data_IF_679770575412
#
_entry.id   IF_679770575412
#
_cell.length_a   1.000
_cell.length_b   1.000
_cell.length_c   1.000
_cell.angle_alpha   90.00
_cell.angle_beta   90.00
_cell.angle_gamma   90.00
#
_symmetry.space_group_name_H-M   'P 1'
#
loop_
_entity.id
_entity.type
_entity.pdbx_description
1 polymer ?
#
# COMPACT_ATOMS: atom_id res chain seq x y z
N UNK A 1 2.10 21.88 5.38
CA UNK A 1 1.98 20.16 6.10
C UNK A 1 2.15 19.11 4.85
N UNK A 2 2.23 18.08 4.86
CA UNK A 2 2.02 16.82 4.12
C UNK A 2 0.88 16.55 4.50
N UNK A 3 0.05 17.13 3.67
CA UNK A 3 -1.71 16.82 3.53
C UNK A 3 -1.78 15.13 2.97
N UNK A 4 -2.01 14.54 4.24
CA UNK A 4 -1.85 12.91 3.98
C UNK A 4 -3.57 12.96 4.03
N UNK A 5 -4.02 11.84 3.10
CA UNK A 5 -5.46 11.53 2.86
C UNK A 5 -5.54 10.15 4.06
N UNK A 6 -6.77 10.50 4.98
CA UNK A 6 -6.88 9.12 6.01
C UNK A 6 -7.76 8.33 5.63
N UNK A 7 -8.14 7.08 6.16
CA UNK A 7 -8.93 5.96 6.33
C UNK A 7 -8.82 5.24 7.16
N UNK A 8 -9.49 4.40 7.75
CA UNK A 8 -9.65 3.53 8.71
C UNK A 8 -10.01 2.37 8.39
N UNK A 9 -8.97 0.99 8.08
CA UNK A 9 -9.07 -0.05 7.92
C UNK A 9 -9.43 -1.30 8.95
N UNK A 10 -10.59 -1.50 9.10
CA UNK A 10 -11.27 -2.44 10.17
C UNK A 10 -10.26 -3.71 10.42
N UNK A 11 -10.37 -3.94 11.43
CA UNK A 11 -9.91 -5.93 11.94
C UNK A 11 -10.55 -6.90 10.97
N UNK A 12 -9.56 -7.49 10.64
CA UNK A 12 -10.08 -8.52 9.44
C UNK A 12 -10.57 -8.15 8.13
N UNK A 13 -9.91 -6.25 7.72
CA UNK A 13 -9.95 -6.05 6.25
C UNK A 13 -9.04 -5.75 5.63
N UNK A 14 -9.08 -5.06 4.45
CA UNK A 14 -8.23 -4.67 3.42
C UNK A 14 -8.81 -3.41 2.74
N UNK A 15 -7.99 -2.68 2.86
CA UNK A 15 -7.92 -1.41 1.80
C UNK A 15 -7.42 -1.75 0.29
N UNK A 16 -8.02 -1.77 -0.72
CA UNK A 16 -6.89 -1.32 -2.38
C UNK A 16 -7.12 -0.58 -2.46
N UNK A 17 -6.53 0.49 -3.41
CA UNK A 17 -6.59 1.48 -4.32
C UNK A 17 -5.67 1.03 -5.85
N UNK A 18 -6.42 1.13 -6.52
CA UNK A 18 -5.92 0.67 -8.31
C UNK A 18 -5.75 1.63 -9.21
N UNK A 19 -4.91 1.71 -9.57
CA UNK A 19 -4.33 2.70 -10.88
C UNK A 19 -3.70 1.80 -12.52
N UNK A 20 -4.77 2.63 -13.54
CA UNK A 20 -4.54 1.71 -14.65
C UNK A 20 -3.10 2.83 -15.20
N UNK A 21 -2.24 1.91 -15.65
CA UNK A 21 -0.42 2.81 -15.75
C UNK A 21 -0.19 2.16 -17.08
N UNK A 22 0.56 3.11 -17.91
CA UNK A 22 1.33 2.85 -19.00
C UNK A 22 2.83 2.92 -18.78
N UNK A 23 3.70 1.85 -19.85
CA UNK A 23 4.76 2.13 -19.51
C UNK A 23 5.34 3.53 -19.63
N UNK A 24 6.69 3.38 -19.07
CA UNK A 24 6.80 5.45 -18.71
C UNK A 24 6.64 6.07 -17.66
N UNK A 25 5.17 5.82 -17.17
CA UNK A 25 4.53 6.28 -16.29
C UNK A 25 5.80 6.16 -14.76
N UNK A 26 5.13 6.63 -14.12
CA UNK A 26 5.80 6.12 -12.83
C UNK A 26 4.25 6.25 -11.20
N UNK A 27 4.89 5.67 -9.88
CA UNK A 27 4.06 5.66 -8.88
C UNK A 27 4.70 5.24 -7.80
N UNK A 28 4.45 6.67 -7.12
CA UNK A 28 5.53 6.78 -6.04
C UNK A 28 3.57 6.35 -4.35
N UNK A 29 4.26 6.20 -3.26
CA UNK A 29 3.65 6.24 -1.97
C UNK A 29 4.28 6.82 -0.86
N UNK A 30 2.96 6.94 -0.40
CA UNK A 30 4.14 7.72 1.15
C UNK A 30 2.94 7.07 2.13
N UNK A 31 3.29 6.60 3.13
CA UNK A 31 2.00 6.26 4.05
C UNK A 31 2.54 5.77 5.45
N UNK A 32 1.85 6.31 6.59
CA UNK A 32 2.21 6.08 8.06
C UNK A 32 0.64 5.13 8.66
N UNK A 33 0.93 5.02 9.60
CA UNK A 33 -0.25 4.13 10.83
C UNK A 33 -0.21 5.23 11.76
N UNK A 34 -1.56 5.62 12.91
CA UNK A 34 -1.24 6.03 14.14
C UNK A 34 -1.11 5.26 15.37
N UNK A 35 -0.70 3.67 14.51
CA UNK A 35 -0.34 3.35 16.04
C UNK A 35 -0.27 1.95 16.20
N UNK A 36 -0.28 1.11 15.12
CA UNK A 36 -0.05 -0.55 14.74
C UNK A 36 0.14 -0.36 13.02
N UNK A 37 1.57 -1.61 13.39
CA UNK A 37 1.71 -2.10 12.08
C UNK A 37 0.92 -2.18 11.05
N UNK A 38 0.96 -2.02 9.58
CA UNK A 38 -0.21 -2.83 8.53
C UNK A 38 0.79 -3.50 7.71
N UNK A 39 -0.02 -4.76 6.87
CA UNK A 39 0.50 -5.39 6.28
C UNK A 39 0.33 -4.42 4.86
N UNK A 40 1.51 -4.82 4.14
CA UNK A 40 1.62 -4.19 2.59
C UNK A 40 1.75 -4.74 1.66
N UNK A 41 1.13 -4.66 0.59
CA UNK A 41 1.23 -5.13 -1.16
C UNK A 41 1.66 -3.84 -2.27
N UNK A 42 2.13 -4.33 -2.82
CA UNK A 42 2.55 -3.73 -4.03
C UNK A 42 2.17 -4.57 -5.35
N UNK A 43 1.06 -4.84 -5.99
CA UNK A 43 0.50 -5.96 -7.17
C UNK A 43 0.49 -4.79 -8.09
N UNK A 44 0.80 -6.29 -9.25
CA UNK A 44 0.59 -5.66 -10.64
C UNK A 44 -0.43 -7.08 -11.55
N UNK A 45 -1.61 -6.19 -12.09
CA UNK A 45 -2.72 -7.43 -12.30
C UNK A 45 -2.58 -8.37 -11.65
N UNK A 46 -2.92 -7.75 -10.20
CA UNK A 46 -3.03 -9.27 -9.18
C UNK A 46 -1.96 -10.13 -8.57
N UNK A 47 -1.05 -10.00 -9.17
CA UNK A 47 0.29 -10.47 -8.61
C UNK A 47 1.32 -9.44 -8.22
N UNK A 48 1.86 -10.26 -7.25
CA UNK A 48 3.35 -9.06 -6.07
C UNK A 48 4.16 -9.14 -6.72
N UNK A 49 3.99 -7.33 -7.13
CA UNK A 49 5.59 -7.07 -7.63
C UNK A 49 6.95 -7.24 -6.45
N UNK A 50 6.00 -7.17 -5.27
CA UNK A 50 7.11 -7.39 -4.31
C UNK A 50 6.66 -8.44 -3.08
N UNK A 51 7.45 -8.75 -2.28
CA UNK A 51 7.00 -9.65 -1.21
C UNK A 51 6.09 -8.82 -0.18
N UNK A 52 5.37 -9.38 0.56
CA UNK A 52 4.41 -8.69 1.31
C UNK A 52 5.68 -8.44 3.21
N UNK A 53 4.64 -7.59 3.06
CA UNK A 53 5.64 -6.57 4.48
C UNK A 53 4.60 -6.23 5.47
N UNK A 54 5.18 -6.66 6.39
CA UNK A 54 4.47 -6.47 7.72
C UNK A 54 5.08 -4.75 8.43
N UNK A 55 4.67 -3.60 7.19
CA UNK A 55 5.21 -2.62 7.98
C UNK A 55 5.58 -1.44 9.04
N UNK A 56 5.96 -1.45 9.26
CA UNK A 56 6.24 -0.58 11.12
C UNK A 56 5.69 0.52 11.05
N UNK A 57 4.77 1.14 10.07
CA UNK A 57 4.32 2.49 9.41
C UNK A 57 3.78 3.28 10.71
N UNK A 58 3.52 2.96 11.86
CA UNK A 58 3.38 3.55 13.08
C UNK A 58 4.58 3.79 13.48
N UNK A 59 6.25 3.69 13.50
CA UNK A 59 7.28 3.85 13.63
C UNK A 59 8.17 4.82 12.75
N UNK A 60 7.70 5.26 11.70
CA UNK A 60 8.71 5.27 10.61
C UNK A 60 7.22 5.72 9.38
N UNK A 61 7.31 6.76 8.76
CA UNK A 61 6.70 6.66 7.01
C UNK A 61 7.31 5.95 6.36
N UNK A 62 6.71 4.86 5.86
CA UNK A 62 6.74 4.21 4.89
C UNK A 62 6.67 4.82 3.41
N UNK A 63 8.23 5.05 2.39
CA UNK A 63 8.04 5.62 1.15
C UNK A 63 8.73 4.77 -0.13
N UNK A 64 8.03 4.51 -1.02
CA UNK A 64 8.36 3.45 -2.71
C UNK A 64 7.92 4.64 -3.69
N UNK A 65 8.60 4.04 -4.82
CA UNK A 65 8.58 4.55 -6.15
C UNK A 65 8.93 3.40 -7.07
N UNK A 66 8.21 3.58 -7.97
CA UNK A 66 8.27 2.53 -8.66
C UNK A 66 7.83 3.24 -10.37
N UNK A 67 9.05 2.75 -11.09
CA UNK A 67 8.90 3.32 -12.79
C UNK A 67 7.74 1.84 -13.16
N UNK A 68 7.10 2.43 -14.17
CA UNK A 68 6.25 1.49 -14.56
C UNK A 68 6.72 1.05 -15.98
N UNK A 69 7.24 -0.50 -16.21
CA UNK A 69 8.08 -0.47 -17.02
C UNK A 69 6.94 -1.48 -18.49
N UNK A 70 6.11 -2.20 -17.52
CA UNK A 70 4.71 -2.69 -18.65
C UNK A 70 3.11 -2.25 -18.26
N UNK A 71 2.51 -1.77 -19.30
CA UNK A 71 1.41 -1.39 -18.71
C UNK A 71 0.13 -2.51 -17.92
N UNK A 72 -0.10 -2.01 -16.67
CA UNK A 72 -1.02 -2.84 -16.52
C UNK A 72 -2.33 -2.25 -15.04
N UNK A 73 -2.37 -3.04 -14.36
CA UNK A 73 -3.38 -2.15 -13.34
C UNK A 73 -2.35 -2.52 -12.01
N UNK A 74 -1.77 -1.14 -11.39
CA UNK A 74 -1.40 -1.42 -9.95
C UNK A 74 -1.85 -0.96 -8.64
N UNK A 75 -1.88 -1.95 -7.99
CA UNK A 75 -2.78 -2.03 -7.18
C UNK A 75 -1.77 -1.80 -5.71
N UNK A 76 -2.33 -0.93 -5.02
CA UNK A 76 -1.71 -0.66 -3.56
C UNK A 76 -2.50 -1.17 -2.44
N UNK A 77 -2.15 -2.37 -1.81
CA UNK A 77 -2.97 -3.16 -0.59
C UNK A 77 -2.37 -2.67 0.52
N UNK A 78 -3.37 -2.22 1.64
CA UNK A 78 -3.38 -2.02 2.75
C UNK A 78 -4.20 -3.42 4.03
N UNK A 79 -3.40 -3.73 4.41
CA UNK A 79 -3.77 -5.30 4.76
C UNK A 79 -4.23 -5.17 6.47
N UNK A 80 -5.16 -5.49 7.23
CA UNK A 80 -5.22 -5.48 8.17
C UNK A 80 -5.95 -6.97 8.81
N UNK A 81 -5.68 -8.16 7.99
CA UNK A 81 -6.99 -9.23 7.98
C UNK A 81 -6.03 -10.16 9.22
N UNK A 82 -4.86 -9.69 9.67
CA UNK A 82 -3.86 -10.50 10.82
C UNK A 82 -4.43 -9.62 12.64
N UNK A 83 -5.46 -8.66 12.11
CA UNK A 83 -5.71 -8.05 13.57
C UNK A 83 -7.37 -8.55 13.90
N UNK A 84 -7.02 -9.37 15.10
CA UNK A 84 -8.26 -9.69 15.98
C UNK A 84 -9.06 -8.43 16.48
N UNK A 85 -8.72 -7.63 16.76
CA UNK A 85 -9.30 -6.74 17.78
C UNK A 85 -8.89 -4.77 17.03
N UNK A 86 -8.45 -5.00 16.02
CA UNK A 86 -8.11 -3.20 15.85
C UNK A 86 -7.86 -3.03 14.26
#
# INVERSE_FOLDING_TARGET
>A
SEDFLSTSIPPRQKFETSFDLCAGDGISWNFKTDSHDIGFWFLVDEEPMFPYVKADAHVAVQIGLVDVVTPGTYSIVFDNTHSKYR
#
